data_IF_878784921446
#
_entry.id   IF_878784921446
#
_cell.length_a   1.000
_cell.length_b   1.000
_cell.length_c   1.000
_cell.angle_alpha   90.00
_cell.angle_beta   90.00
_cell.angle_gamma   90.00
#
_symmetry.space_group_name_H-M   'P 1'
#
loop_
_entity.id
_entity.type
_entity.pdbx_description
1 polymer ?
#
# COMPACT_ATOMS: atom_id res chain seq x y z
N UNK A 1 -11.83 -11.40 1.12
CA UNK A 1 -10.52 -10.71 1.39
C UNK A 1 -11.35 -9.48 2.00
N UNK A 2 -10.66 -8.88 2.87
CA UNK A 2 -11.88 -7.69 3.69
C UNK A 2 -10.76 -6.43 2.80
N UNK A 3 -11.94 -6.10 2.65
CA UNK A 3 -11.25 -4.24 2.64
C UNK A 3 -9.55 -3.82 2.49
N UNK A 4 -9.62 -4.10 4.23
CA UNK A 4 -7.91 -3.63 4.32
C UNK A 4 -6.83 -4.74 3.57
N UNK A 5 -7.36 -5.78 3.66
CA UNK A 5 -6.39 -6.50 3.41
C UNK A 5 -5.91 -5.93 1.66
N UNK A 6 -6.69 -5.83 0.56
CA UNK A 6 -6.91 -5.70 -0.55
C UNK A 6 -5.65 -4.54 -0.80
N UNK A 7 -5.79 -3.46 0.44
CA UNK A 7 -4.57 -2.18 0.07
C UNK A 7 -3.61 -3.01 0.81
N UNK A 8 -3.35 -3.69 1.49
CA UNK A 8 -1.49 -4.37 1.79
C UNK A 8 -1.43 -5.48 1.06
N UNK A 9 -2.32 -5.81 -0.06
CA UNK A 9 -1.52 -6.34 -1.62
C UNK A 9 -1.36 -5.37 -2.53
N UNK A 10 -2.02 -4.45 -2.57
CA UNK A 10 -1.66 -3.16 -3.31
C UNK A 10 -0.16 -2.88 -3.10
N UNK A 11 0.38 -2.72 -1.31
CA UNK A 11 1.35 -2.12 -1.37
C UNK A 11 2.64 -3.11 -1.39
N UNK A 12 2.05 -3.84 -1.10
CA UNK A 12 3.19 -4.97 -1.83
C UNK A 12 3.65 -4.83 -2.68
N UNK A 13 2.68 -5.15 -3.45
CA UNK A 13 3.13 -4.63 -5.01
C UNK A 13 3.79 -4.01 -5.48
N UNK A 14 3.32 -2.67 -5.11
CA UNK A 14 3.72 -1.35 -5.33
C UNK A 14 5.24 -1.18 -4.89
N UNK A 15 6.27 -1.83 -3.83
CA UNK A 15 7.16 -1.81 -3.24
C UNK A 15 8.11 -2.43 -3.88
N UNK A 16 7.49 -3.87 -4.15
CA UNK A 16 8.30 -5.06 -5.40
C UNK A 16 8.30 -4.11 -7.07
N UNK A 17 7.52 -3.92 -7.32
CA UNK A 17 7.85 -2.90 -8.30
C UNK A 17 8.63 -1.84 -8.25
N UNK A 18 8.50 -1.23 -7.34
CA UNK A 18 9.77 0.21 -7.10
C UNK A 18 11.20 -0.86 -6.96
N UNK A 19 11.14 -1.46 -6.28
CA UNK A 19 12.58 -2.43 -6.06
C UNK A 19 12.77 -2.77 -7.61
N UNK A 20 12.66 -2.77 -8.38
CA UNK A 20 12.88 -4.04 -9.22
C UNK A 20 13.94 -2.57 -10.32
N UNK A 21 14.66 -3.42 -10.69
CA UNK A 21 15.88 -2.85 -11.77
C UNK A 21 14.95 -1.65 -13.01
N UNK A 22 14.13 -2.23 -13.23
CA UNK A 22 13.58 -1.02 -14.07
C UNK A 22 13.32 0.33 -13.63
N UNK A 23 12.55 0.07 -12.71
CA UNK A 23 12.29 1.42 -11.65
C UNK A 23 13.47 2.51 -11.09
N UNK A 24 14.02 1.30 -10.54
CA UNK A 24 15.05 1.74 -9.36
C UNK A 24 16.02 2.68 -10.01
N UNK A 25 16.05 3.98 -8.64
CA UNK A 25 16.87 4.94 -9.25
C UNK A 25 16.10 6.06 -10.21
N UNK A 26 14.96 5.92 -9.99
CA UNK A 26 14.11 6.81 -11.09
C UNK A 26 13.06 7.77 -10.48
N UNK A 27 12.06 7.92 -11.06
CA UNK A 27 11.38 9.42 -10.54
C UNK A 27 10.09 8.39 -10.69
N UNK A 28 10.16 6.67 -11.23
CA UNK A 28 8.96 6.03 -11.05
C UNK A 28 9.48 5.74 -9.63
N UNK A 29 10.21 4.95 -9.52
CA UNK A 29 10.66 4.66 -8.09
C UNK A 29 9.68 5.54 -6.99
N UNK A 30 10.24 6.69 -7.11
CA UNK A 30 9.60 7.80 -6.62
C UNK A 30 7.75 7.95 -6.41
N UNK A 31 6.95 7.86 -7.15
CA UNK A 31 6.03 7.66 -7.11
C UNK A 31 5.20 7.03 -6.78
N UNK A 32 6.13 5.48 -6.93
CA UNK A 32 5.22 3.88 -6.49
C UNK A 32 5.56 3.97 -4.49
N UNK A 33 6.57 4.61 -4.48
CA UNK A 33 6.98 4.88 -2.83
C UNK A 33 6.05 5.41 -2.18
N UNK A 34 5.42 6.37 -2.98
CA UNK A 34 4.30 7.62 -2.16
C UNK A 34 3.23 6.72 -2.69
N UNK A 35 3.21 6.25 -3.59
CA UNK A 35 1.63 5.39 -3.86
C UNK A 35 1.39 4.23 -2.45
N UNK A 36 2.48 3.57 -2.11
CA UNK A 36 2.42 2.52 -1.08
C UNK A 36 2.34 3.08 -0.04
N UNK A 37 2.72 4.42 0.33
CA UNK A 37 2.72 4.97 1.40
C UNK A 37 1.28 5.39 1.51
N UNK A 38 0.81 6.01 0.83
CA UNK A 38 -1.02 6.14 0.61
C UNK A 38 -1.91 4.58 1.05
N UNK A 39 -1.31 3.37 0.55
CA UNK A 39 -2.03 2.51 0.73
C UNK A 39 -2.02 2.19 1.98
N UNK A 40 -0.84 1.88 2.52
CA UNK A 40 -0.52 2.10 3.99
C UNK A 40 -1.75 2.45 4.85
N UNK A 41 -1.84 4.14 4.62
CA UNK A 41 -2.58 5.49 5.24
C UNK A 41 -4.02 4.62 4.69
N UNK A 42 -4.74 4.02 3.84
CA UNK A 42 -6.25 3.46 3.75
C UNK A 42 -5.97 1.98 4.15
N UNK A 43 -5.04 1.51 4.47
CA UNK A 43 -5.11 0.15 5.26
C UNK A 43 -5.05 0.66 6.77
N UNK A 44 -4.30 1.48 7.38
CA UNK A 44 -4.53 1.92 8.63
C UNK A 44 -6.28 1.84 8.62
N UNK A 45 -6.64 2.73 7.91
CA UNK A 45 -8.32 3.66 8.22
C UNK A 45 -9.37 2.43 8.37
N UNK A 46 -8.85 1.46 7.07
CA UNK A 46 -9.83 0.47 7.11
C UNK A 46 -10.09 -0.48 7.80
N UNK A 47 -8.33 -1.17 8.69
CA UNK A 47 -8.32 -1.15 9.77
C UNK A 47 -9.41 -1.50 11.26
N UNK A 48 -8.96 -0.12 11.03
CA UNK A 48 -9.77 0.77 12.70
C UNK A 48 -10.91 0.93 12.03
N UNK A 49 -11.78 1.04 11.07
CA UNK A 49 -13.29 0.69 11.26
C UNK A 49 -13.57 -0.27 11.40
N UNK A 50 -12.62 -1.13 10.70
CA UNK A 50 -13.01 -2.65 11.09
C UNK A 50 -13.08 -2.54 12.58
N UNK A 51 -12.31 -2.51 13.06
CA UNK A 51 -12.32 -2.72 14.80
C UNK A 51 -13.00 -2.01 15.14
N UNK A 52 -13.65 -0.78 15.33
CA UNK A 52 -14.70 -0.28 15.62
C UNK A 52 -15.71 -0.70 15.47
N UNK A 53 -16.27 -2.02 14.17
CA UNK A 53 -17.65 -2.45 14.01
C UNK A 53 -17.54 -3.94 14.92
N UNK A 54 -16.64 -4.04 15.46
CA UNK A 54 -16.83 -5.37 16.32
C UNK A 54 -17.25 -4.54 17.48
N UNK A 55 -16.66 -3.83 18.16
CA UNK A 55 -17.07 -3.28 19.47
C UNK A 55 -18.99 -2.89 19.54
#
# INVERSE_FOLDING_TARGET
MSKANKYLVYHDILLEMANSAEYKGSLAEEALLAGAARLMGKYEEEKEDELKALE
#
